data_IF_991197779186
#
_entry.id   IF_991197779186
#
_cell.length_a   1.000
_cell.length_b   1.000
_cell.length_c   1.000
_cell.angle_alpha   90.00
_cell.angle_beta   90.00
_cell.angle_gamma   90.00
#
_symmetry.space_group_name_H-M   'P 1'
#
loop_
_entity.id
_entity.type
_entity.pdbx_description
1 polymer ?
#
# COMPACT_ATOMS: atom_id res chain seq x y z
N UNK A 1 4.24 -9.68 4.46
CA UNK A 1 2.54 -8.90 4.30
C UNK A 1 2.36 -8.65 5.99
N UNK A 2 2.44 -9.49 6.66
CA UNK A 2 2.47 -9.39 8.47
C UNK A 2 2.85 -7.68 8.12
N UNK A 3 3.89 -7.14 8.25
CA UNK A 3 4.24 -5.74 8.56
C UNK A 3 3.65 -4.77 7.49
N UNK A 4 3.29 -4.93 6.53
CA UNK A 4 2.25 -4.03 5.72
C UNK A 4 0.62 -4.06 6.67
N UNK A 5 0.00 -5.06 7.30
CA UNK A 5 -0.58 -5.07 8.19
C UNK A 5 -1.02 -4.55 9.13
N UNK A 6 0.24 -5.06 9.65
CA UNK A 6 0.37 -4.01 10.98
C UNK A 6 0.81 -2.85 10.98
N UNK A 7 1.13 -2.20 10.12
CA UNK A 7 1.38 -0.82 10.13
C UNK A 7 0.27 -0.34 9.54
N UNK A 8 -0.49 0.05 8.71
CA UNK A 8 -2.33 -0.13 8.26
C UNK A 8 -2.94 -0.31 9.28
N UNK A 9 -3.15 -1.27 9.97
CA UNK A 9 -3.76 -1.66 10.94
C UNK A 9 -3.63 0.04 12.50
N UNK A 10 -2.26 -0.20 12.74
CA UNK A 10 -2.04 1.16 13.55
C UNK A 10 -1.81 1.99 13.34
N UNK A 11 -1.81 2.61 11.87
CA UNK A 11 -1.94 3.93 11.90
C UNK A 11 -3.66 4.43 11.10
N UNK A 12 -4.37 3.35 10.42
CA UNK A 12 -5.98 3.53 10.55
C UNK A 12 -6.91 3.01 11.55
N UNK A 13 -6.65 2.39 12.66
CA UNK A 13 -7.21 1.90 13.42
C UNK A 13 -8.59 0.69 13.03
N UNK A 14 -7.92 0.67 11.69
CA UNK A 14 -8.43 -0.31 10.80
C UNK A 14 -7.85 -1.73 10.73
N UNK A 15 -8.24 -3.05 10.63
CA UNK A 15 -7.55 -3.83 9.62
C UNK A 15 -7.95 -3.89 8.46
N UNK A 16 -6.60 -3.79 7.37
CA UNK A 16 -6.94 -3.90 5.93
C UNK A 16 -7.65 -4.82 5.60
N UNK A 17 -8.34 -4.89 4.46
CA UNK A 17 -8.57 -6.07 3.60
C UNK A 17 -7.06 -6.59 2.75
N UNK A 18 -7.31 -7.93 2.74
CA UNK A 18 -6.19 -8.51 1.91
C UNK A 18 -7.24 -8.64 0.31
N UNK A 19 -6.93 -7.89 -0.81
CA UNK A 19 -7.46 -7.93 -1.99
C UNK A 19 -6.48 -8.09 -3.00
N UNK A 20 -7.12 -9.28 -4.16
CA UNK A 20 -6.58 -8.80 -5.45
C UNK A 20 -7.35 -8.56 -6.63
N UNK A 21 -8.27 -7.30 -6.15
CA UNK A 21 -9.18 -6.63 -7.31
C UNK A 21 -8.61 -5.50 -7.93
N UNK A 22 -8.91 -4.73 -8.55
CA UNK A 22 -8.61 -3.51 -9.29
C UNK A 22 -7.71 -4.32 -10.79
N UNK A 23 -6.72 -3.08 -10.93
CA UNK A 23 -5.84 -3.36 -12.33
C UNK A 23 -4.83 -4.07 -11.92
N UNK A 24 -3.61 -4.05 -12.76
CA UNK A 24 -2.21 -5.14 -12.73
C UNK A 24 -1.41 -4.41 -11.93
N UNK A 25 -0.33 -4.41 -12.03
CA UNK A 25 0.83 -4.10 -11.56
C UNK A 25 2.12 -4.66 -12.22
N UNK A 26 3.33 -3.96 -11.65
CA UNK A 26 4.65 -4.81 -12.86
C UNK A 26 5.37 -5.69 -11.67
N UNK A 27 4.04 -5.49 -10.27
CA UNK A 27 4.38 -6.98 -9.50
C UNK A 27 4.82 -8.46 -9.66
N UNK A 28 3.63 -8.42 -10.55
CA UNK A 28 3.59 -9.73 -11.68
C UNK A 28 5.15 -10.23 -12.39
N UNK A 29 6.08 -9.34 -12.96
CA UNK A 29 7.60 -9.15 -12.87
C UNK A 29 8.20 -9.89 -11.92
N UNK A 30 8.06 -8.62 -10.58
CA UNK A 30 9.21 -8.83 -9.39
C UNK A 30 9.03 -10.24 -8.93
N UNK A 31 7.74 -10.45 -8.89
CA UNK A 31 7.27 -12.08 -8.25
C UNK A 31 7.94 -13.35 -8.74
N UNK A 32 8.42 -13.18 -10.00
CA UNK A 32 9.55 -14.26 -10.58
C UNK A 32 10.86 -14.22 -10.26
N UNK A 33 11.51 -13.37 -9.27
CA UNK A 33 12.36 -12.90 -9.01
C UNK A 33 12.19 -13.68 -7.32
N UNK A 34 11.35 -14.54 -7.21
CA UNK A 34 11.03 -15.10 -5.48
C UNK A 34 10.85 -13.83 -4.45
N UNK A 35 10.62 -12.74 -4.66
CA UNK A 35 10.10 -11.98 -3.95
C UNK A 35 8.98 -11.67 -3.70
N UNK A 36 8.73 -11.20 -2.13
CA UNK A 36 7.28 -11.58 -1.40
C UNK A 36 6.59 -9.90 -2.07
N UNK A 37 5.53 -10.33 -3.13
CA UNK A 37 5.10 -8.40 -3.41
C UNK A 37 3.86 -8.32 -2.52
N UNK A 38 3.73 -7.31 -2.21
CA UNK A 38 2.79 -6.53 -2.11
C UNK A 38 1.80 -5.11 -2.17
N UNK A 39 1.09 -4.61 -2.44
CA UNK A 39 0.78 -3.59 -3.13
C UNK A 39 -0.25 -3.02 -2.10
N UNK A 40 0.33 -1.41 -1.68
CA UNK A 40 -0.11 -0.33 -0.94
C UNK A 40 -0.24 0.90 -1.65
N UNK A 41 -1.49 2.04 -1.47
CA UNK A 41 -1.38 2.91 -2.21
C UNK A 41 -2.54 3.79 -1.54
N UNK A 42 -2.75 4.72 -2.12
CA UNK A 42 -3.79 6.06 -1.63
C UNK A 42 -5.35 5.09 -2.14
N UNK A 43 -6.55 5.84 -2.01
CA UNK A 43 -7.40 5.70 -2.48
C UNK A 43 -7.50 5.83 -4.25
N UNK A 44 -7.90 4.70 -5.11
CA UNK A 44 -8.05 4.90 -6.35
C UNK A 44 -8.96 5.58 -7.05
N UNK A 45 -10.35 6.00 -6.54
CA UNK A 45 -11.34 6.33 -7.26
C UNK A 45 -11.25 6.87 -7.91
N UNK A 46 -10.35 7.70 -8.80
CA UNK A 46 -10.06 8.95 -9.28
C UNK A 46 -9.16 8.68 -10.61
N UNK A 47 -8.07 7.51 -10.36
CA UNK A 47 -7.33 7.24 -11.39
C UNK A 47 -7.80 6.94 -12.94
N UNK A 48 -7.01 7.88 -13.68
CA UNK A 48 -7.37 7.81 -15.19
C UNK A 48 -8.94 8.76 -15.21
N UNK A 49 -9.07 9.32 -14.88
CA UNK A 49 -10.20 10.49 -14.57
C UNK A 49 -9.79 11.60 -15.06
N UNK A 50 -11.02 12.22 -15.85
CA UNK A 50 -10.51 13.75 -15.59
C UNK A 50 -10.41 14.55 -14.36
N UNK A 51 -9.97 15.31 -13.55
CA UNK A 51 -9.94 15.90 -12.28
C UNK A 51 -9.20 14.74 -11.39
N UNK A 52 -8.39 14.12 -11.94
CA UNK A 52 -8.08 12.67 -10.71
C UNK A 52 -7.34 13.66 -10.09
N UNK A 53 -7.40 12.87 -8.29
CA UNK A 53 -6.93 14.14 -7.23
C UNK A 53 -6.80 12.73 -6.16
N UNK A 54 -6.08 13.40 -5.42
CA UNK A 54 -5.87 12.71 -3.64
C UNK A 54 -5.89 13.79 -2.82
N UNK A 55 -6.13 12.94 -1.58
CA UNK A 55 -6.65 13.87 -0.68
C UNK A 55 -5.13 14.06 -0.09
N UNK A 56 -4.45 15.22 0.11
CA UNK A 56 -3.12 15.74 0.74
C UNK A 56 -2.87 14.92 1.92
N UNK A 57 -3.37 14.57 2.70
CA UNK A 57 -3.41 14.18 4.08
C UNK A 57 -3.20 12.46 4.29
N UNK A 58 -3.90 11.88 3.34
CA UNK A 58 -3.46 10.57 2.78
C UNK A 58 -1.81 10.47 2.24
N UNK A 59 -1.27 11.06 1.80
CA UNK A 59 0.25 11.10 1.62
C UNK A 59 0.86 11.14 2.51
N UNK A 60 0.75 11.81 3.58
CA UNK A 60 1.50 12.40 5.13
C UNK A 60 1.17 10.99 5.35
N UNK A 61 0.20 9.92 5.78
CA UNK A 61 -0.29 9.02 6.20
C UNK A 61 0.46 7.70 5.34
N UNK A 62 0.16 7.75 4.51
CA UNK A 62 1.06 6.33 3.96
C UNK A 62 2.12 6.53 4.07
N UNK A 63 3.29 7.56 4.12
CA UNK A 63 4.71 7.97 3.95
C UNK A 63 5.10 6.90 5.27
N UNK A 64 4.20 7.34 6.63
CA UNK A 64 4.34 7.35 7.80
C UNK A 64 4.11 5.58 8.26
N UNK A 65 3.21 4.86 7.32
CA UNK A 65 3.09 4.03 7.36
C UNK A 65 4.16 2.60 6.30
N UNK A 66 4.48 3.34 5.44
CA UNK A 66 6.03 2.82 5.07
C UNK A 66 7.39 2.82 5.49
N UNK A 67 7.69 4.21 6.36
CA UNK A 67 8.35 4.15 7.34
C UNK A 67 8.69 2.55 8.12
N UNK A 68 7.34 3.25 8.62
CA UNK A 68 7.18 1.46 9.92
C UNK A 68 7.13 0.48 9.58
N UNK A 69 6.68 -0.04 8.34
CA UNK A 69 7.27 -1.24 7.61
C UNK A 69 8.61 -1.60 7.32
N UNK A 70 9.60 -0.39 6.98
CA UNK A 70 10.95 -0.29 6.86
C UNK A 70 11.51 -1.07 8.38
N UNK A 71 11.34 0.10 9.14
CA UNK A 71 11.50 -0.38 10.64
C UNK A 71 11.55 -1.61 11.27
N UNK A 72 9.96 -2.40 10.65
CA UNK A 72 9.79 -3.74 11.10
C UNK A 72 10.44 -4.82 10.06
N UNK A 73 10.37 -4.57 9.36
CA UNK A 73 11.25 -5.83 8.66
C UNK A 73 12.87 -5.81 8.25
N UNK A 74 13.69 -4.76 8.86
CA UNK A 74 15.38 -4.19 9.23
C UNK A 74 15.24 -4.23 10.35
N UNK A 75 14.30 -4.60 11.54
CA UNK A 75 15.18 -4.80 13.03
C UNK A 75 15.37 -5.92 13.06
#
# INVERSE_FOLDING_TARGET
>A
MDAVVNAVEHYNEIKPQLLTTGGTSDGRFIARMGAQVVELGPVNATIHKINECVNAADLQLLARMYQRIMEQLVA
#
